data_IF_572036448379
#
_entry.id   IF_572036448379
#
_cell.length_a   1.000
_cell.length_b   1.000
_cell.length_c   1.000
_cell.angle_alpha   90.00
_cell.angle_beta   90.00
_cell.angle_gamma   90.00
#
_symmetry.space_group_name_H-M   'P 1'
#
loop_
_entity.id
_entity.type
_entity.pdbx_description
1 polymer ?
#
# COMPACT_ATOMS: atom_id res chain seq x y z
N UNK A 1 2.89 -20.67 -15.28
CA UNK A 1 3.80 -19.36 -14.36
C UNK A 1 5.17 -19.61 -13.95
N UNK A 2 5.78 -19.06 -15.40
CA UNK A 2 7.60 -19.24 -15.27
C UNK A 2 8.06 -18.31 -13.72
N UNK A 3 9.98 -18.50 -13.43
CA UNK A 3 10.45 -17.51 -12.49
C UNK A 3 9.91 -16.15 -12.87
N UNK A 4 10.03 -15.16 -13.84
CA UNK A 4 9.81 -14.52 -13.85
C UNK A 4 8.21 -13.50 -13.99
N UNK A 5 7.42 -14.21 -13.60
CA UNK A 5 6.20 -14.41 -13.43
C UNK A 5 6.08 -14.20 -11.49
N UNK A 6 6.86 -15.31 -11.22
CA UNK A 6 6.20 -15.33 -9.90
C UNK A 6 7.50 -14.68 -8.94
N UNK A 7 8.86 -13.74 -9.93
CA UNK A 7 9.16 -12.46 -9.84
C UNK A 7 8.15 -11.33 -9.24
N UNK A 8 7.85 -11.20 -10.63
CA UNK A 8 6.97 -9.73 -10.82
C UNK A 8 5.76 -9.59 -10.33
N UNK A 9 5.12 -10.90 -9.86
CA UNK A 9 4.08 -11.00 -8.83
C UNK A 9 4.12 -10.77 -6.74
N UNK A 10 5.86 -10.95 -6.88
CA UNK A 10 6.47 -10.83 -5.61
C UNK A 10 7.04 -9.31 -5.38
N UNK A 11 7.22 -9.03 -6.38
CA UNK A 11 7.76 -7.45 -6.53
C UNK A 11 6.52 -6.56 -6.56
N UNK A 12 5.18 -6.55 -7.69
CA UNK A 12 3.98 -6.10 -7.22
C UNK A 12 3.48 -6.03 -6.04
N UNK A 13 3.79 -7.53 -4.95
CA UNK A 13 3.00 -7.40 -4.03
C UNK A 13 3.84 -6.67 -2.93
N UNK A 14 5.09 -6.77 -2.88
CA UNK A 14 5.77 -5.73 -2.00
C UNK A 14 6.02 -4.41 -2.56
N UNK A 15 5.78 -3.46 -3.40
CA UNK A 15 5.20 -2.63 -4.10
C UNK A 15 3.48 -2.12 -3.05
N UNK A 16 2.80 -3.43 -3.03
CA UNK A 16 1.48 -2.70 -2.90
C UNK A 16 1.65 -2.42 -1.03
N UNK A 17 2.51 -3.43 -0.31
CA UNK A 17 2.63 -2.94 0.88
C UNK A 17 3.75 -2.02 1.12
N UNK A 18 4.48 -1.21 0.85
CA UNK A 18 5.09 -0.28 0.83
C UNK A 18 4.18 1.03 0.46
N UNK A 19 3.41 1.11 -0.16
CA UNK A 19 2.11 2.24 -0.41
C UNK A 19 1.51 2.27 0.82
N UNK A 20 1.14 0.76 1.27
CA UNK A 20 0.46 0.95 2.53
C UNK A 20 0.88 1.04 3.73
N UNK A 21 2.16 0.90 4.37
CA UNK A 21 3.07 1.44 5.29
C UNK A 21 2.81 2.88 4.87
N UNK A 22 3.36 3.74 3.70
CA UNK A 22 3.08 5.03 3.51
C UNK A 22 1.96 5.62 3.91
N UNK A 23 0.79 5.01 3.58
CA UNK A 23 -0.30 6.08 4.05
C UNK A 23 -0.57 5.97 5.34
N UNK A 24 -0.27 4.30 6.41
CA UNK A 24 -0.72 4.58 7.38
C UNK A 24 0.00 5.14 8.36
N UNK A 25 1.91 5.82 7.60
CA UNK A 25 2.99 6.42 8.58
C UNK A 25 2.17 8.16 8.40
N UNK A 26 1.60 8.29 7.28
CA UNK A 26 1.11 9.64 7.18
C UNK A 26 -0.35 9.79 8.09
N UNK A 27 -1.20 8.72 8.05
CA UNK A 27 -2.42 8.97 9.47
C UNK A 27 -1.52 9.45 10.55
N UNK A 28 -0.79 8.70 10.75
CA UNK A 28 -0.05 8.48 12.44
C UNK A 28 0.62 9.57 12.50
N UNK A 29 1.47 10.52 11.59
CA UNK A 29 1.72 11.58 11.65
C UNK A 29 0.85 12.97 11.87
N UNK A 30 0.26 12.30 11.51
CA UNK A 30 -1.55 13.45 11.22
C UNK A 30 -2.14 13.25 12.21
N UNK A 31 -2.02 12.57 13.10
CA UNK A 31 -3.05 11.96 14.39
C UNK A 31 -3.51 12.63 15.00
N UNK A 32 -3.01 13.76 15.49
CA UNK A 32 -3.59 14.99 15.79
C UNK A 32 -3.78 16.54 15.11
N UNK A 33 -4.04 16.07 14.19
CA UNK A 33 -4.23 17.48 13.17
C UNK A 33 -5.50 17.67 13.06
N UNK A 34 -6.11 18.24 13.44
CA UNK A 34 -7.61 18.85 13.69
C UNK A 34 -8.85 18.48 12.92
N UNK A 35 -8.08 18.96 11.45
CA UNK A 35 -9.11 19.15 10.24
C UNK A 35 -8.40 17.74 9.52
N UNK A 36 -7.44 16.38 9.79
CA UNK A 36 -6.95 15.51 9.17
C UNK A 36 -8.08 14.26 8.83
N UNK A 37 -8.69 14.07 7.74
CA UNK A 37 -9.13 12.64 7.49
C UNK A 37 -8.50 11.70 6.75
N UNK A 38 -8.37 10.61 7.91
CA UNK A 38 -7.28 9.86 7.75
C UNK A 38 -7.10 8.93 6.06
N UNK A 39 -6.77 8.23 4.97
CA UNK A 39 -6.76 7.69 3.92
C UNK A 39 -6.57 6.20 4.33
N UNK A 40 -6.65 5.23 3.26
CA UNK A 40 -6.85 4.31 3.22
C UNK A 40 -6.46 3.73 1.58
N UNK A 41 -5.24 2.91 1.50
CA UNK A 41 -5.37 2.14 0.29
C UNK A 41 -6.16 1.09 0.24
N UNK A 42 -6.77 1.00 -0.75
CA UNK A 42 -8.05 -0.76 -1.57
C UNK A 42 -6.85 -1.35 -2.58
N UNK A 43 -6.47 -2.25 -2.27
CA UNK A 43 -5.47 -3.03 -3.10
C UNK A 43 -6.84 -4.37 -4.08
N UNK A 44 -6.47 -4.10 -5.47
CA UNK A 44 -7.78 -4.62 -5.99
C UNK A 44 -7.02 -5.51 -6.55
N UNK A 45 -7.08 -6.70 -7.44
CA UNK A 45 -6.93 -7.50 -8.43
C UNK A 45 -7.50 -7.36 -10.18
N UNK A 46 -6.80 -6.55 -10.78
CA UNK A 46 -7.90 -6.21 -11.65
C UNK A 46 -8.20 -7.94 -12.71
N UNK A 47 -9.41 -8.36 -12.64
CA UNK A 47 -9.49 -9.33 -13.06
C UNK A 47 -9.44 -9.85 -14.35
#
# INVERSE_FOLDING_TARGET
MGIFGTLYTGVTGLKASEVQIATTGNNISNANATFYTRQRVVQTTNG
#
